data_IF_992539479308
#
_entry.id   IF_992539479308
#
_cell.length_a   1.000
_cell.length_b   1.000
_cell.length_c   1.000
_cell.angle_alpha   90.00
_cell.angle_beta   90.00
_cell.angle_gamma   90.00
#
_symmetry.space_group_name_H-M   'P 1'
#
loop_
_entity.id
_entity.type
_entity.pdbx_description
1 polymer ?
#
# COMPACT_ATOMS: atom_id res chain seq x y z
N UNK A 1 26.02 1.87 6.71
CA UNK A 1 25.10 1.34 7.01
C UNK A 1 23.67 1.97 6.34
N UNK A 2 22.51 0.45 6.25
CA UNK A 2 21.39 1.05 5.28
C UNK A 2 20.52 1.93 6.40
N UNK A 3 20.09 3.05 5.33
CA UNK A 3 19.86 4.37 5.96
C UNK A 3 18.56 4.59 5.69
N UNK A 4 18.18 5.34 6.58
CA UNK A 4 16.68 5.74 6.94
C UNK A 4 16.15 6.77 5.75
N UNK A 5 15.07 6.46 4.74
CA UNK A 5 14.58 7.31 4.04
C UNK A 5 13.36 8.25 4.24
N UNK A 6 13.49 9.73 3.64
CA UNK A 6 12.32 10.60 3.93
C UNK A 6 12.58 11.26 2.59
N UNK A 7 11.86 12.10 1.99
CA UNK A 7 11.34 13.03 1.12
C UNK A 7 12.41 13.99 1.03
N UNK A 8 12.78 14.61 0.08
CA UNK A 8 13.82 15.62 0.29
C UNK A 8 13.02 16.69 -0.02
N UNK A 9 11.87 17.40 -0.59
CA UNK A 9 10.68 18.36 -0.53
C UNK A 9 9.44 17.60 -0.35
N UNK A 10 8.53 19.16 -0.15
CA UNK A 10 7.24 18.76 -0.32
C UNK A 10 7.04 18.51 -1.35
N UNK A 11 5.42 18.08 -1.62
CA UNK A 11 4.91 17.43 -2.68
C UNK A 11 3.13 17.25 -2.57
N UNK A 12 2.64 18.59 -3.51
CA UNK A 12 1.42 18.74 -3.41
C UNK A 12 0.68 17.91 -5.08
N UNK A 13 -0.51 17.11 -4.58
CA UNK A 13 -1.17 16.47 -5.28
C UNK A 13 -3.08 16.41 -5.26
N UNK A 14 -3.40 16.84 -6.04
CA UNK A 14 -4.85 16.83 -6.57
C UNK A 14 -5.89 15.17 -6.86
N UNK A 15 -6.75 15.22 -6.52
CA UNK A 15 -7.56 14.11 -6.81
C UNK A 15 -9.16 14.01 -6.13
N UNK A 16 -9.68 13.14 -6.43
CA UNK A 16 -11.03 12.70 -5.72
C UNK A 16 -10.77 11.44 -4.69
N UNK A 17 -11.75 11.24 -4.08
CA UNK A 17 -11.70 10.15 -2.74
C UNK A 17 -12.57 8.77 -3.98
N UNK A 18 -12.08 7.37 -3.89
CA UNK A 18 -12.96 6.56 -4.27
C UNK A 18 -13.77 6.38 -4.01
N UNK A 19 -14.17 6.42 -2.43
CA UNK A 19 -15.72 6.08 -1.69
C UNK A 19 -16.24 7.23 -1.56
N UNK A 20 -15.84 7.92 -1.20
CA UNK A 20 -16.06 9.72 -1.28
C UNK A 20 -16.96 10.50 -2.36
N UNK A 21 -15.93 10.40 -3.24
CA UNK A 21 -16.30 11.44 -4.65
C UNK A 21 -15.91 12.50 -4.36
N UNK A 22 -15.18 12.88 -2.98
CA UNK A 22 -14.63 14.64 -3.14
C UNK A 22 -13.73 14.99 -2.93
N UNK A 23 -13.50 15.94 -3.53
CA UNK A 23 -12.09 16.52 -4.33
C UNK A 23 -11.05 16.64 -2.72
N UNK A 24 -9.86 16.23 -2.87
CA UNK A 24 -8.67 15.92 -1.69
C UNK A 24 -7.37 16.70 -2.43
N UNK A 25 -6.97 17.32 -1.84
CA UNK A 25 -5.60 18.38 -1.54
C UNK A 25 -4.58 17.13 -0.70
N UNK A 26 -3.92 16.54 -1.53
CA UNK A 26 -3.25 15.69 -0.28
C UNK A 26 -1.12 16.47 -0.78
N UNK A 27 -0.63 16.37 0.54
CA UNK A 27 0.52 16.93 0.53
C UNK A 27 1.66 16.16 1.43
N UNK A 28 2.29 15.31 0.45
CA UNK A 28 3.96 15.01 1.02
C UNK A 28 4.94 15.60 1.60
N UNK A 29 5.11 15.68 2.94
CA UNK A 29 6.70 16.38 3.51
C UNK A 29 7.50 15.49 4.29
N UNK A 30 8.74 15.69 3.67
CA UNK A 30 9.90 15.00 4.96
C UNK A 30 9.77 14.86 6.40
N UNK A 31 10.17 13.95 6.82
CA UNK A 31 9.67 13.86 8.67
C UNK A 31 11.19 13.93 9.08
N UNK A 32 11.48 14.10 10.32
CA UNK A 32 12.35 13.56 11.05
C UNK A 32 12.78 12.11 10.94
N UNK A 33 13.92 11.59 11.41
CA UNK A 33 14.28 10.42 11.30
C UNK A 33 13.33 9.58 12.83
N UNK A 34 13.24 8.14 12.54
CA UNK A 34 12.44 7.77 13.26
C UNK A 34 10.55 8.32 13.82
N UNK A 35 10.43 8.80 12.54
CA UNK A 35 9.29 9.40 12.55
C UNK A 35 7.96 8.45 12.65
N UNK A 36 8.48 7.81 11.64
CA UNK A 36 7.40 6.50 10.51
C UNK A 36 6.55 7.51 9.88
N UNK A 37 5.45 6.88 8.98
CA UNK A 37 4.73 7.51 8.72
C UNK A 37 3.21 8.16 9.58
N UNK A 38 3.16 9.45 9.37
CA UNK A 38 1.91 9.91 9.78
C UNK A 38 1.39 10.91 8.52
N UNK A 39 -0.34 10.25 8.97
CA UNK A 39 -1.09 10.95 8.51
C UNK A 39 -1.72 12.51 9.60
N UNK A 40 -2.18 13.09 8.57
CA UNK A 40 -2.70 14.23 9.19
C UNK A 40 -3.66 14.84 8.36
N UNK A 41 -5.06 15.20 9.91
CA UNK A 41 -6.02 15.68 8.88
C UNK A 41 -6.00 17.40 9.35
N UNK A 42 -6.14 18.09 8.02
CA UNK A 42 -5.82 19.30 8.18
C UNK A 42 -6.68 20.18 7.75
N UNK A 43 -8.24 19.65 7.47
CA UNK A 43 -9.33 20.49 7.65
C UNK A 43 -10.16 20.46 9.05
N UNK A 44 -9.44 19.84 9.83
CA UNK A 44 -10.17 20.10 11.60
C UNK A 44 -9.22 20.64 12.22
N UNK A 45 -9.75 21.72 13.31
CA UNK A 45 -9.23 22.16 14.08
C UNK A 45 -9.31 22.16 15.68
N UNK A 46 -8.66 21.36 16.18
CA UNK A 46 -6.65 21.58 15.57
C UNK A 46 -6.59 20.18 15.07
N UNK A 47 -6.07 20.44 13.98
CA UNK A 47 -5.75 19.09 13.12
C UNK A 47 -5.00 17.51 13.96
N UNK A 48 -5.16 16.84 13.11
CA UNK A 48 -5.21 15.50 14.15
C UNK A 48 -4.43 14.40 13.01
N UNK A 49 -3.34 13.97 14.34
CA UNK A 49 -2.95 13.15 13.64
C UNK A 49 -2.85 11.70 14.16
N UNK A 50 -2.90 10.93 12.53
CA UNK A 50 -2.59 9.02 13.03
C UNK A 50 -1.26 8.32 12.09
N UNK A 51 -0.44 8.10 13.06
CA UNK A 51 0.20 6.99 12.73
C UNK A 51 -0.24 5.96 12.20
N UNK A 52 0.71 5.80 10.91
CA UNK A 52 0.36 4.55 9.96
C UNK A 52 1.26 3.04 10.73
N UNK A 53 -0.15 2.55 11.66
CA UNK A 53 0.10 1.50 12.73
C UNK A 53 -1.00 0.62 12.45
N UNK A 54 -0.65 -0.42 12.29
CA UNK A 54 -1.81 -2.10 12.01
C UNK A 54 -2.81 -1.80 13.56
N UNK A 55 -2.52 -0.96 14.95
CA UNK A 55 -3.00 -1.02 15.91
C UNK A 55 -4.31 0.27 15.47
N UNK A 56 -3.86 1.14 14.57
CA UNK A 56 -4.86 2.17 14.35
C UNK A 56 -5.74 1.82 13.00
N UNK A 57 -5.47 0.76 12.86
CA UNK A 57 -6.59 0.60 11.26
C UNK A 57 -7.82 -0.03 12.20
N UNK A 58 -9.15 0.40 11.71
CA UNK A 58 -10.27 0.52 12.15
C UNK A 58 -11.19 -0.39 11.43
N UNK A 59 -11.87 0.56 10.07
CA UNK A 59 -12.50 -0.46 9.07
C UNK A 59 -11.88 -0.81 7.86
N UNK A 60 -11.76 -1.89 7.76
CA UNK A 60 -11.51 -2.60 6.07
C UNK A 60 -12.26 -3.53 5.36
N UNK A 61 -13.74 -2.12 5.16
CA UNK A 61 -14.29 -2.22 4.23
C UNK A 61 -13.74 -1.65 2.83
N UNK A 62 -13.66 -2.60 1.94
CA UNK A 62 -13.17 -2.41 0.60
C UNK A 62 -11.54 -1.22 0.62
N UNK A 63 -11.04 -0.86 1.47
CA UNK A 63 -10.17 -0.41 2.47
C UNK A 63 -9.84 -0.26 3.40
N UNK A 64 -8.18 -0.23 3.86
CA UNK A 64 -7.62 0.60 4.83
C UNK A 64 -8.03 1.29 5.66
N UNK A 65 -8.95 1.42 6.12
CA UNK A 65 -8.68 2.63 7.40
C UNK A 65 -8.06 2.64 8.44
N UNK A 66 -7.50 4.28 8.32
CA UNK A 66 -6.53 4.42 9.68
C UNK A 66 -7.74 5.43 10.66
N UNK A 67 -7.75 5.52 12.47
CA UNK A 67 -8.53 5.43 13.06
C UNK A 67 -7.62 6.65 14.26
N UNK A 68 -8.26 7.50 14.97
CA UNK A 68 -7.73 7.96 15.93
C UNK A 68 -8.91 8.54 16.70
N UNK A 69 -9.32 7.96 17.67
CA UNK A 69 -11.12 7.80 18.06
C UNK A 69 -12.19 7.94 17.33
N UNK A 70 -12.95 9.22 16.57
CA UNK A 70 -14.04 9.83 15.64
C UNK A 70 -13.08 9.90 14.36
N UNK A 71 -11.84 10.67 14.16
CA UNK A 71 -10.96 10.76 13.50
C UNK A 71 -10.88 9.60 12.64
N UNK A 72 -10.90 9.74 11.07
CA UNK A 72 -10.54 8.38 10.14
C UNK A 72 -9.87 9.42 8.61
N UNK A 73 -8.87 8.38 8.48
CA UNK A 73 -8.39 8.69 6.80
C UNK A 73 -8.69 7.28 6.36
N UNK A 74 -9.60 6.81 5.02
CA UNK A 74 -9.32 6.04 4.59
C UNK A 74 -8.33 5.85 2.72
N UNK A 75 -8.44 4.33 2.44
CA UNK A 75 -7.46 4.09 1.53
C UNK A 75 -6.27 4.62 1.54
N UNK A 76 -5.57 3.99 2.54
CA UNK A 76 -4.30 4.33 2.70
C UNK A 76 -2.77 3.94 2.25
N UNK A 77 -3.56 2.62 1.87
CA UNK A 77 -2.67 0.91 1.34
C UNK A 77 -2.28 1.36 0.01
N UNK A 78 -2.63 2.21 -0.51
CA UNK A 78 -1.74 2.25 -1.99
C UNK A 78 -0.68 3.02 -1.87
N UNK A 79 -0.96 4.45 -1.26
CA UNK A 79 0.28 5.48 -0.73
C UNK A 79 1.19 4.82 0.01
N UNK A 80 0.79 3.79 0.72
CA UNK A 80 1.44 3.33 2.13
C UNK A 80 2.36 1.88 0.93
N UNK A 81 2.15 1.56 0.15
CA UNK A 81 2.53 0.39 -0.66
C UNK A 81 3.84 1.59 -1.75
N UNK A 82 3.35 2.85 -1.71
CA UNK A 82 4.32 3.40 -2.58
C UNK A 82 5.50 4.09 -2.20
N UNK A 83 5.83 4.03 -0.69
CA UNK A 83 6.50 4.12 0.49
C UNK A 83 7.09 3.45 0.75
N UNK A 84 6.51 2.21 1.03
CA UNK A 84 6.95 0.95 1.12
C UNK A 84 7.98 0.27 0.09
N UNK A 85 7.21 0.49 -1.21
CA UNK A 85 8.14 0.35 -2.63
C UNK A 85 9.35 1.11 -2.74
N UNK A 86 9.29 2.35 -2.18
CA UNK A 86 10.70 3.05 -2.44
C UNK A 86 11.57 3.42 -1.05
N UNK A 87 11.41 2.72 0.19
CA UNK A 87 11.86 2.70 1.40
C UNK A 87 11.83 4.02 1.98
N UNK A 88 10.50 4.69 2.00
CA UNK A 88 10.40 5.74 2.61
C UNK A 88 9.80 5.35 4.29
N UNK A 89 10.56 5.92 5.05
CA UNK A 89 10.51 5.19 6.30
C UNK A 89 10.06 6.37 7.24
N UNK A 90 9.81 7.58 6.86
CA UNK A 90 9.59 8.95 7.81
C UNK A 90 8.81 9.76 6.96
N UNK A 91 8.03 10.15 6.71
CA UNK A 91 7.06 11.44 6.41
C UNK A 91 5.88 11.75 6.92
N UNK A 92 5.60 12.83 6.91
CA UNK A 92 3.69 13.61 7.43
C UNK A 92 3.04 13.96 5.87
N UNK A 93 1.80 13.54 5.97
CA UNK A 93 1.11 12.80 4.72
C UNK A 93 -0.34 13.57 5.24
N UNK A 94 -0.18 14.89 4.68
CA UNK A 94 -1.49 16.19 5.08
C UNK A 94 -2.56 15.86 4.07
N UNK A 95 -3.45 16.00 4.64
CA UNK A 95 -5.04 15.72 3.84
C UNK A 95 -6.64 16.61 3.82
N UNK A 96 -6.71 16.99 3.49
CA UNK A 96 -7.58 17.82 3.68
C UNK A 96 -9.10 16.97 4.04
N UNK A 97 -9.26 15.68 3.91
CA UNK A 97 -10.55 14.67 4.14
C UNK A 97 -10.51 13.46 4.45
N UNK A 98 -11.07 12.74 4.77
CA UNK A 98 -11.00 11.46 5.56
C UNK A 98 -10.94 10.28 4.47
N UNK A 99 -10.08 10.66 3.25
CA UNK A 99 -9.76 9.94 2.66
C UNK A 99 -8.69 10.48 1.60
N UNK A 100 -8.23 9.19 1.18
CA UNK A 100 -6.24 9.38 0.15
C UNK A 100 -6.91 9.67 -1.06
N UNK A 101 -6.77 10.60 -2.01
CA UNK A 101 -7.19 10.58 -3.44
C UNK A 101 -6.37 8.91 -4.06
N UNK A 102 -7.57 8.71 -4.57
CA UNK A 102 -7.69 7.31 -5.60
C UNK A 102 -6.63 7.58 -6.53
N UNK A 103 -6.30 8.95 -7.09
CA UNK A 103 -5.23 9.01 -8.77
C UNK A 103 -6.15 8.28 -9.45
N UNK A 104 -4.91 7.51 -10.09
CA UNK A 104 -5.14 6.38 -11.34
C UNK A 104 -5.84 4.90 -10.79
N UNK A 105 -6.16 4.90 -9.74
CA UNK A 105 -6.73 3.17 -8.95
C UNK A 105 -5.15 2.29 -8.82
N UNK A 106 -4.19 2.83 -8.95
CA UNK A 106 -2.44 2.26 -8.85
C UNK A 106 -1.88 3.41 -7.80
N UNK A 107 -0.72 2.59 -7.88
CA UNK A 107 0.48 3.44 -6.63
C UNK A 107 1.00 4.01 -7.97
N UNK A 108 1.59 3.57 -8.94
CA UNK A 108 2.39 4.62 -9.80
C UNK A 108 2.39 5.97 -9.60
N UNK A 109 1.00 7.20 -9.74
CA UNK A 109 1.13 8.04 -9.31
C UNK A 109 2.19 8.52 -7.85
N UNK A 110 1.69 8.05 -6.91
CA UNK A 110 2.49 8.29 -5.95
C UNK A 110 3.64 8.23 -5.94
N UNK A 111 4.55 7.07 -6.66
CA UNK A 111 5.53 6.67 -6.94
C UNK A 111 6.06 8.08 -7.86
N UNK A 112 5.56 8.54 -8.62
CA UNK A 112 5.85 9.53 -9.54
C UNK A 112 6.19 10.83 -8.56
N UNK A 113 5.24 10.94 -7.84
CA UNK A 113 5.12 12.07 -6.45
C UNK A 113 6.16 11.93 -6.01
N UNK A 114 6.79 10.43 -5.23
CA UNK A 114 7.73 10.88 -4.33
C UNK A 114 8.91 10.71 -4.69
N UNK A 115 9.52 10.51 -6.11
CA UNK A 115 10.65 10.52 -6.99
C UNK A 115 10.74 11.99 -6.97
N UNK A 116 9.39 12.74 -7.74
CA UNK A 116 9.58 14.06 -8.25
C UNK A 116 9.77 15.01 -6.96
N UNK A 117 9.67 14.49 -5.67
CA UNK A 117 10.05 15.24 -4.52
C UNK A 117 11.51 15.05 -3.70
N UNK A 118 12.42 14.00 -4.82
CA UNK A 118 13.37 13.61 -3.99
C UNK A 118 13.19 12.72 -2.97
N UNK A 119 14.31 11.99 -2.97
CA UNK A 119 14.42 10.76 -1.62
C UNK A 119 15.74 11.32 -0.99
N UNK A 120 15.99 11.61 0.24
CA UNK A 120 17.23 11.94 1.21
C UNK A 120 17.08 10.69 2.45
N UNK A 121 18.72 10.68 2.54
CA UNK A 121 18.82 9.53 3.40
C UNK A 121 19.33 10.26 4.35
N UNK A 122 18.84 9.36 5.65
CA UNK A 122 18.91 10.06 7.18
C UNK A 122 19.76 9.66 7.72
N UNK A 123 20.84 9.86 8.78
CA UNK A 123 21.78 9.18 9.13
C UNK A 123 20.98 8.76 10.39
N UNK A 124 20.49 7.79 10.74
CA UNK A 124 19.92 6.81 11.01
C UNK A 124 19.42 5.47 10.09
N UNK A 125 20.04 4.47 10.93
CA UNK A 125 20.15 2.70 10.52
C UNK A 125 18.56 2.59 10.06
N UNK A 126 17.95 1.87 9.00
CA UNK A 126 16.96 1.54 8.46
C UNK A 126 16.30 0.30 9.19
N UNK A 127 15.17 -0.35 9.92
CA UNK A 127 15.07 -0.89 10.27
C UNK A 127 14.22 -2.05 9.45
N UNK A 128 14.32 -3.18 9.75
CA UNK A 128 13.25 -4.33 9.08
C UNK A 128 12.56 -5.49 10.25
N UNK A 129 11.13 -5.75 10.01
CA UNK A 129 11.16 -6.79 10.53
C UNK A 129 11.41 -8.14 9.94
N UNK A 130 12.28 -8.56 10.38
CA UNK A 130 12.18 -10.43 10.20
C UNK A 130 11.30 -11.68 10.59
N UNK A 131 11.06 -12.07 9.92
CA UNK A 131 9.88 -13.49 10.55
C UNK A 131 10.83 -14.64 10.60
N UNK A 132 10.52 -15.19 11.91
CA UNK A 132 11.64 -16.29 12.52
C UNK A 132 10.99 -17.37 12.55
N UNK A 133 9.75 -17.20 12.98
CA UNK A 133 8.65 -18.30 12.61
C UNK A 133 7.60 -18.27 12.16
N UNK A 134 7.11 -19.38 11.25
CA UNK A 134 5.32 -19.36 10.36
C UNK A 134 4.28 -18.71 11.32
N UNK A 135 3.50 -17.35 10.73
CA UNK A 135 2.03 -17.35 11.62
C UNK A 135 1.29 -17.29 10.53
N UNK A 136 0.21 -17.76 10.85
CA UNK A 136 -1.30 -17.89 9.89
C UNK A 136 -2.46 -17.64 10.44
N UNK A 137 -2.96 -16.48 10.06
CA UNK A 137 -4.54 -16.39 9.87
C UNK A 137 -5.84 -17.01 8.69
N UNK A 138 -6.64 -17.42 9.50
CA UNK A 138 -7.87 -18.10 8.43
C UNK A 138 -9.18 -17.04 9.17
N UNK A 139 -9.85 -16.35 7.91
CA UNK A 139 -11.51 -16.36 8.28
C UNK A 139 -11.80 -16.48 7.20
N UNK A 140 -13.15 -17.55 7.58
CA UNK A 140 -13.63 -18.13 6.60
C UNK A 140 -12.74 -19.25 5.71
N UNK A 141 -13.09 -19.06 4.24
CA UNK A 141 -12.35 -19.79 3.08
C UNK A 141 -10.68 -19.04 2.46
N UNK A 142 -10.54 -17.45 3.39
CA UNK A 142 -9.68 -16.59 3.01
C UNK A 142 -8.45 -16.96 4.29
N UNK A 143 -7.03 -16.75 3.65
CA UNK A 143 -6.00 -16.73 4.43
C UNK A 143 -4.69 -16.12 4.40
N UNK A 144 -4.03 -15.78 5.15
CA UNK A 144 -2.96 -14.74 5.14
C UNK A 144 -1.84 -15.85 6.13
N UNK A 145 -0.92 -15.63 5.84
CA UNK A 145 0.41 -16.36 5.79
C UNK A 145 1.70 -15.67 5.78
N UNK A 146 2.88 -15.23 7.27
CA UNK A 146 3.94 -14.94 7.01
C UNK A 146 4.82 -16.67 7.27
N UNK A 147 6.12 -16.10 6.70
CA UNK A 147 6.88 -17.75 7.20
C UNK A 147 8.41 -17.14 6.54
N UNK A 148 9.41 -17.08 7.25
CA UNK A 148 10.96 -16.99 7.26
C UNK A 148 11.19 -17.30 5.59
N UNK A 149 12.08 -15.87 5.34
CA UNK A 149 12.67 -16.12 3.75
C UNK A 149 13.96 -14.91 3.96
N UNK A 150 15.03 -15.16 2.76
CA UNK A 150 15.72 -13.90 3.41
C UNK A 150 15.55 -13.35 1.94
N UNK A 151 14.68 -11.84 2.29
CA UNK A 151 14.34 -11.39 1.35
C UNK A 151 12.92 -10.91 1.64
N UNK A 152 11.96 -10.17 0.81
CA UNK A 152 10.30 -10.03 0.69
C UNK A 152 10.21 -10.85 -0.34
N UNK A 153 9.02 -11.73 -0.42
CA UNK A 153 8.17 -12.35 -1.06
C UNK A 153 6.53 -12.36 -0.66
N UNK A 154 6.50 -11.64 -1.97
CA UNK A 154 4.63 -11.74 -1.60
C UNK A 154 3.58 -12.86 -3.34
N UNK A 155 3.29 -13.94 -2.76
CA UNK A 155 2.20 -14.28 -3.15
C UNK A 155 0.98 -14.65 -2.96
N UNK A 156 0.03 -13.88 -3.82
CA UNK A 156 -1.25 -13.54 -4.29
C UNK A 156 -1.96 -14.77 -4.83
N UNK A 157 -2.85 -15.46 -4.28
CA UNK A 157 -3.96 -16.55 -4.99
C UNK A 157 -5.48 -15.44 -4.93
N UNK A 158 -5.78 -15.06 -5.85
CA UNK A 158 -7.03 -14.72 -6.12
C UNK A 158 -8.28 -15.45 -6.66
N UNK A 159 -8.91 -15.13 -6.16
CA UNK A 159 -10.24 -16.66 -6.21
C UNK A 159 -11.48 -15.91 -6.46
N UNK A 160 -12.19 -15.35 -7.99
CA UNK A 160 -13.41 -14.52 -7.99
C UNK A 160 -14.37 -15.70 -9.18
N UNK A 161 -15.30 -15.91 -8.14
CA UNK A 161 -16.44 -16.93 -9.54
C UNK A 161 -17.08 -15.78 -10.92
N UNK A 162 -16.31 -15.22 -11.45
CA UNK A 162 -16.61 -14.45 -12.34
C UNK A 162 -16.11 -14.67 -13.97
N UNK A 163 -17.07 -14.84 -14.98
CA UNK A 163 -16.32 -15.41 -16.04
C UNK A 163 -14.97 -14.98 -16.74
N UNK A 164 -15.07 -12.60 -16.27
CA UNK A 164 -13.46 -12.33 -16.70
C UNK A 164 -12.67 -12.84 -16.31
N UNK A 165 -12.71 -12.95 -14.50
CA UNK A 165 -11.78 -13.46 -13.80
C UNK A 165 -11.14 -14.81 -14.44
N UNK A 166 -11.74 -15.67 -14.92
CA UNK A 166 -11.31 -16.90 -15.96
C UNK A 166 -10.25 -16.99 -16.54
N UNK A 167 -10.73 -15.59 -17.66
CA UNK A 167 -9.80 -15.04 -18.62
C UNK A 167 -8.22 -14.92 -17.97
N UNK A 168 -7.99 -14.47 -16.77
CA UNK A 168 -6.71 -13.87 -16.83
C UNK A 168 -6.30 -14.30 -15.46
N UNK A 169 -4.94 -14.34 -15.11
CA UNK A 169 -3.78 -14.94 -13.98
C UNK A 169 -4.51 -14.22 -13.01
N UNK A 170 -4.29 -15.26 -11.92
CA UNK A 170 -5.57 -15.24 -10.48
C UNK A 170 -4.28 -16.10 -9.57
N UNK A 171 -2.83 -16.01 -10.45
CA UNK A 171 -1.87 -16.35 -8.85
C UNK A 171 -0.64 -15.48 -9.53
N UNK A 172 -0.27 -14.44 -8.59
CA UNK A 172 1.34 -14.12 -8.56
C UNK A 172 1.97 -14.17 -7.52
N UNK A 173 3.81 -13.83 -8.10
CA UNK A 173 4.51 -14.22 -6.97
C UNK A 173 5.38 -12.64 -7.30
N UNK A 174 6.02 -12.08 -6.28
CA UNK A 174 7.00 -11.18 -6.62
C UNK A 174 7.90 -11.15 -5.35
N UNK A 175 9.16 -11.33 -5.84
CA UNK A 175 10.27 -11.26 -5.16
C UNK A 175 10.57 -9.29 -4.92
N UNK A 176 9.89 -8.96 -3.86
CA UNK A 176 10.19 -7.46 -3.77
C UNK A 176 11.42 -6.64 -3.38
N UNK A 177 11.70 -5.84 -4.30
CA UNK A 177 12.66 -4.62 -4.50
C UNK A 177 12.26 -3.19 -5.24
N UNK A 178 12.87 -2.24 -5.07
CA UNK A 178 12.08 -0.76 -5.88
C UNK A 178 11.83 -0.88 -6.95
N UNK A 179 13.57 -1.71 -7.96
CA UNK A 179 13.05 -2.21 -9.22
C UNK A 179 11.99 -3.09 -9.67
N UNK A 180 11.66 -4.45 -9.22
CA UNK A 180 10.48 -4.95 -9.04
C UNK A 180 9.43 -4.34 -8.72
N UNK A 181 8.85 -3.58 -7.65
CA UNK A 181 7.86 -3.14 -7.63
C UNK A 181 7.70 -1.97 -8.33
N UNK A 182 8.12 -1.17 -8.73
CA UNK A 182 8.33 0.07 -9.81
C UNK A 182 7.75 -0.38 -10.69
N UNK A 183 8.34 -1.48 -11.71
CA UNK A 183 8.44 -2.12 -12.77
C UNK A 183 6.81 -3.23 -12.86
N UNK A 184 6.59 -3.77 -12.39
CA UNK A 184 5.39 -5.38 -12.05
C UNK A 184 4.52 -4.65 -11.06
N UNK A 185 4.58 -3.73 -10.29
CA UNK A 185 3.24 -3.88 -9.19
C UNK A 185 2.96 -2.10 -9.26
N UNK A 186 3.59 -1.56 -9.03
CA UNK A 186 3.10 -0.35 -8.83
C UNK A 186 2.11 0.28 -9.48
N UNK A 187 2.20 0.33 -11.04
CA UNK A 187 0.47 0.73 -11.74
C UNK A 187 -0.70 -0.40 -12.09
N UNK A 188 -0.69 -1.29 -10.96
CA UNK A 188 -1.83 -2.41 -11.17
C UNK A 188 -2.89 -1.89 -10.82
N UNK A 189 -4.47 -1.43 -11.33
CA UNK A 189 -4.85 -0.45 -10.77
C UNK A 189 -5.98 -1.54 -10.10
N UNK A 190 -6.87 -1.08 -8.99
CA UNK A 190 -7.76 -1.30 -8.66
C UNK A 190 -9.33 -1.89 -9.61
N UNK A 191 -9.73 -2.62 -9.60
CA UNK A 191 -10.96 -3.13 -10.22
C UNK A 191 -12.35 -3.24 -9.52
N UNK A 192 -13.50 -3.47 -9.89
CA UNK A 192 -14.62 -3.44 -9.31
C UNK A 192 -15.55 -4.13 -10.62
N UNK A 193 -16.83 -4.89 -10.16
CA UNK A 193 -17.26 -5.76 -11.09
C UNK A 193 -19.22 -4.38 -10.91
N UNK A 194 -18.92 -4.56 -12.10
CA UNK A 194 -20.15 -2.93 -12.68
C UNK A 194 -21.54 -3.35 -11.87
N UNK A 195 -21.54 -4.81 -12.01
CA UNK A 195 -23.11 -5.35 -11.29
C UNK A 195 -23.29 -4.61 -9.78
N UNK A 196 -22.20 -4.40 -8.94
CA UNK A 196 -21.88 -4.35 -7.79
C UNK A 196 -22.05 -2.69 -7.24
N UNK A 197 -22.26 -2.05 -8.39
CA UNK A 197 -21.92 -0.77 -7.88
C UNK A 197 -23.47 -0.04 -7.76
N UNK A 198 -24.24 0.13 -7.93
CA UNK A 198 -25.51 0.35 -7.62
C UNK A 198 -25.83 -0.06 -5.87
N UNK A 199 -25.47 -1.35 -5.54
CA UNK A 199 -25.19 -1.66 -4.17
C UNK A 199 -24.52 -0.89 -3.26
N UNK A 200 -23.07 -0.77 -3.37
CA UNK A 200 -22.20 0.02 -3.31
C UNK A 200 -22.53 1.75 -2.83
N UNK A 201 -22.98 2.40 -4.46
CA UNK A 201 -23.63 3.91 -4.21
C UNK A 201 -24.55 3.88 -3.66
N UNK A 202 -25.36 3.12 -3.08
CA UNK A 202 -26.58 2.89 -1.98
C UNK A 202 -26.23 3.02 -0.36
N UNK A 203 -25.01 2.41 -0.36
CA UNK A 203 -24.27 2.49 0.91
C UNK A 203 -22.96 3.59 0.67
N UNK A 204 -22.88 4.06 0.08
CA UNK A 204 -21.99 5.33 -0.14
C UNK A 204 -20.48 5.58 -0.19
N UNK A 205 -20.33 4.31 -0.97
CA UNK A 205 -19.37 3.53 -1.31
C UNK A 205 -18.88 3.86 -2.69
N UNK A 206 -17.66 3.80 -3.32
CA UNK A 206 -17.18 4.08 -5.02
C UNK A 206 -17.88 4.96 -5.50
N UNK A 207 -18.69 6.21 -4.90
CA UNK A 207 -19.03 7.53 -5.35
C UNK A 207 -18.28 8.87 -6.17
N UNK A 208 -16.72 8.14 -6.44
CA UNK A 208 -15.57 8.12 -7.13
C UNK A 208 -15.38 7.56 -7.68
N UNK A 209 -15.55 6.18 -8.34
CA UNK A 209 -15.22 5.28 -9.05
C UNK A 209 -15.65 5.86 -10.44
N UNK A 210 -14.69 5.66 -11.19
CA UNK A 210 -14.64 5.81 -12.96
C UNK A 210 -13.37 4.50 -13.70
N UNK A 211 -13.94 4.47 -14.82
CA UNK A 211 -12.88 3.96 -15.95
C UNK A 211 -11.87 4.81 -15.82
N UNK A 212 -11.30 5.98 -15.30
CA UNK A 212 -10.15 6.40 -15.24
C UNK A 212 -9.38 6.21 -13.79
N UNK A 213 -10.02 5.18 -13.15
CA UNK A 213 -8.90 5.35 -11.80
C UNK A 213 -9.41 3.60 -11.08
N UNK A 214 -10.32 2.57 -12.03
CA UNK A 214 -9.83 1.46 -12.18
C UNK A 214 -10.48 0.99 -13.07
N UNK A 215 -10.45 -0.39 -13.15
CA UNK A 215 -10.47 -1.69 -14.03
C UNK A 215 -12.02 -1.78 -13.51
N UNK A 216 -13.16 -1.62 -14.82
CA UNK A 216 -14.52 -1.86 -14.96
C UNK A 216 -14.53 -3.36 -15.41
N UNK A 217 -15.45 -4.03 -14.54
CA UNK A 217 -15.55 -5.53 -14.94
C UNK A 217 -16.69 -5.74 -15.43
N UNK A 218 -17.24 -5.95 -16.43
CA UNK A 218 -18.73 -5.82 -16.94
C UNK A 218 -19.13 -7.56 -16.89
N UNK A 219 -20.21 -7.91 -17.45
CA UNK A 219 -21.04 -9.48 -17.00
C UNK A 219 -19.77 -10.47 -17.54
N UNK A 220 -19.01 -10.09 -19.02
CA UNK A 220 -18.10 -10.75 -19.45
C UNK A 220 -17.18 -10.24 -20.38
N UNK A 221 -16.83 -9.27 -19.87
CA UNK A 221 -15.69 -8.19 -20.04
C UNK A 221 -15.04 -7.14 -19.58
N UNK A 222 -13.86 -6.81 -19.67
CA UNK A 222 -13.54 -5.01 -19.22
C UNK A 222 -14.09 -4.18 -20.20
N UNK A 223 -14.91 -3.13 -19.65
CA UNK A 223 -15.39 -1.92 -20.25
C UNK A 223 -14.33 -1.19 -20.52
N UNK A 224 -13.37 -1.21 -19.59
CA UNK A 224 -12.10 0.04 -20.17
C UNK A 224 -11.69 0.26 -21.55
N UNK A 225 -11.83 1.15 -22.28
CA UNK A 225 -11.34 0.74 -23.64
C UNK A 225 -10.11 0.52 -24.07
N UNK A 226 -8.88 0.99 -23.24
CA UNK A 226 -7.61 0.68 -23.06
C UNK A 226 -7.38 -1.04 -22.32
N UNK A 227 -8.00 -1.11 -21.86
CA UNK A 227 -8.34 -2.95 -21.39
C UNK A 227 -7.53 -2.97 -19.90
N UNK A 228 -6.98 -3.86 -19.81
CA UNK A 228 -5.28 -4.27 -18.97
C UNK A 228 -4.14 -3.23 -19.70
N UNK A 229 -3.62 -3.22 -18.36
CA UNK A 229 -1.89 -2.54 -18.46
C UNK A 229 -1.47 -3.95 -18.78
N UNK A 230 -1.67 -4.97 -17.95
CA UNK A 230 -1.18 -6.35 -18.26
C UNK A 230 -1.66 -7.44 -17.34
N UNK A 231 -1.75 -8.55 -18.35
CA UNK A 231 -2.25 -9.83 -17.80
C UNK A 231 -2.46 -10.09 -16.47
N UNK A 232 -1.58 -9.70 -15.56
CA UNK A 232 -1.69 -9.90 -14.16
C UNK A 232 -1.70 -9.17 -13.73
N UNK A 233 -2.53 -7.66 -14.11
CA UNK A 233 -2.78 -6.71 -13.47
C UNK A 233 -3.41 -7.04 -12.15
N UNK A 234 -4.96 -7.55 -11.90
CA UNK A 234 -5.80 -7.96 -11.23
C UNK A 234 -4.98 -8.51 -9.81
N UNK A 235 -4.57 -9.67 -10.14
CA UNK A 235 -4.25 -10.02 -9.14
C UNK A 235 -2.71 -9.69 -8.54
N UNK A 236 -1.80 -8.78 -9.08
CA UNK A 236 -0.53 -7.92 -8.84
C UNK A 236 -1.14 -6.30 -8.22
N UNK A 237 -2.17 -6.18 -8.40
CA UNK A 237 -2.97 -5.02 -7.69
C UNK A 237 -3.40 -5.73 -5.79
N UNK A 238 -3.92 -6.65 -5.55
CA UNK A 238 -3.79 -7.66 -4.35
C UNK A 238 -2.56 -7.23 -4.27
N UNK A 239 -1.33 -7.66 -5.10
CA UNK A 239 0.24 -7.83 -4.00
C UNK A 239 -0.04 -6.31 -3.80
N UNK A 240 0.19 -5.19 -4.59
CA UNK A 240 0.27 -3.79 -4.11
C UNK A 240 -1.04 -3.44 -2.96
N UNK A 241 -2.03 -3.87 -2.51
CA UNK A 241 -2.83 -3.72 -1.74
C UNK A 241 -2.10 -4.55 -0.13
N UNK A 242 -1.56 -5.49 -0.43
CA UNK A 242 -0.77 -6.41 0.78
C UNK A 242 0.25 -5.89 0.76
N UNK A 243 1.08 -4.85 -0.02
CA UNK A 243 2.10 -4.58 0.46
C UNK A 243 1.75 -3.38 1.48
N UNK A 244 1.02 -2.38 0.87
CA UNK A 244 0.71 -1.76 1.73
C UNK A 244 -0.02 -2.10 2.92
N UNK A 245 -0.59 -2.37 3.63
CA UNK A 245 -1.22 -3.33 4.11
C UNK A 245 0.08 -3.92 5.34
N UNK A 246 1.27 -4.34 4.75
CA UNK A 246 2.11 -4.97 5.55
C UNK A 246 2.95 -3.67 6.49
N UNK A 247 3.14 -2.59 5.28
CA UNK A 247 3.89 -1.85 6.04
C UNK A 247 3.31 -1.07 6.92
N UNK A 248 2.29 -0.86 7.22
CA UNK A 248 1.73 -0.93 8.82
C UNK A 248 2.03 -1.31 10.16
N UNK A 249 3.26 -2.45 9.94
CA UNK A 249 4.06 -2.81 10.90
C UNK A 249 4.82 -1.93 11.24
N UNK A 250 4.93 -0.72 10.64
CA UNK A 250 5.99 0.48 10.30
C UNK A 250 7.70 0.15 9.91
N UNK A 251 7.60 -1.24 9.41
CA UNK A 251 8.62 -1.37 8.87
C UNK A 251 9.08 -2.26 7.77
N UNK A 252 10.02 -2.46 6.50
CA UNK A 252 9.49 -3.07 5.87
C UNK A 252 9.95 -4.34 6.19
N UNK A 253 9.43 -5.50 5.70
CA UNK A 253 9.19 -6.94 6.05
C UNK A 253 11.01 -7.71 5.52
N UNK A 254 11.38 -8.81 6.16
CA UNK A 254 12.19 -9.88 5.85
C UNK A 254 11.10 -11.08 6.10
N UNK A 255 11.16 -11.68 5.47
CA UNK A 255 10.21 -12.94 4.91
C UNK A 255 9.21 -13.13 3.77
N UNK A 256 8.70 -14.06 3.60
CA UNK A 256 7.52 -14.47 2.82
C UNK A 256 6.27 -14.08 3.08
N UNK A 257 5.34 -13.39 2.37
CA UNK A 257 3.79 -13.81 2.59
C UNK A 257 3.01 -14.29 1.45
N UNK A 258 1.95 -15.42 1.78
CA UNK A 258 0.94 -15.93 0.93
C UNK A 258 -0.24 -15.22 1.64
N UNK A 259 -0.95 -15.28 0.37
CA UNK A 259 -2.39 -15.23 0.50
C UNK A 259 -2.59 -15.55 -0.15
N UNK A 260 -4.51 -16.18 0.06
CA UNK A 260 -5.51 -16.85 -0.57
C UNK A 260 -7.11 -16.19 -0.25
N UNK A 261 -7.19 -15.68 -0.89
CA UNK A 261 -8.19 -14.70 -1.04
C UNK A 261 -8.44 -13.74 -0.18
N UNK A 262 -7.33 -13.18 0.24
CA UNK A 262 -6.99 -12.36 1.59
C UNK A 262 -7.73 -10.62 1.09
N UNK A 263 -8.10 -10.21 2.38
CA UNK A 263 -8.27 -8.48 1.41
C UNK A 263 -7.82 -8.15 2.86
N UNK A 264 -8.03 -6.74 2.99
CA UNK A 264 -7.68 -5.92 4.13
C UNK A 264 -7.47 -6.29 5.35
N UNK A 265 -9.04 -6.68 5.73
CA UNK A 265 -9.38 -7.71 6.77
C UNK A 265 -8.27 -8.31 7.40
N UNK A 266 -8.43 -9.78 6.69
CA UNK A 266 -6.95 -10.68 6.82
C UNK A 266 -5.87 -10.51 7.34
N UNK A 267 -5.64 -9.67 6.11
CA UNK A 267 -4.10 -8.79 6.33
C UNK A 267 -3.88 -8.55 7.33
N UNK A 268 -4.81 -7.24 8.07
CA UNK A 268 -4.37 -6.48 9.14
C UNK A 268 -4.90 -7.48 10.91
N UNK A 269 -5.53 -8.82 10.32
CA UNK A 269 -5.49 -9.54 11.37
C UNK A 269 -4.54 -9.80 11.42
N UNK A 270 -3.56 -10.99 10.34
CA UNK A 270 -2.20 -11.41 10.40
C UNK A 270 -0.94 -10.34 10.82
N UNK A 271 -1.14 -8.79 10.99
CA UNK A 271 -0.30 -7.95 11.43
C UNK A 271 -1.20 -8.01 13.30
N UNK A 272 -2.11 -7.99 13.75
CA UNK A 272 -2.09 -7.65 15.32
C UNK A 272 -2.07 -9.39 16.01
N UNK A 273 -2.10 -10.49 15.20
CA UNK A 273 -1.48 -11.71 15.56
C UNK A 273 0.28 -11.48 15.53
N UNK A 274 1.02 -11.15 14.33
CA UNK A 274 2.33 -10.71 14.90
C UNK A 274 2.66 -9.78 15.82
N UNK A 275 1.62 -8.94 15.80
CA UNK A 275 2.36 -7.73 16.96
C UNK A 275 1.97 -8.75 18.76
N UNK A 276 1.28 -9.63 18.29
CA UNK A 276 0.82 -10.37 19.62
C UNK A 276 1.93 -11.41 20.05
N UNK A 277 2.70 -11.99 18.88
CA UNK A 277 3.66 -12.74 18.97
C UNK A 277 4.85 -12.12 18.86
N UNK A 278 5.64 -11.38 19.54
CA UNK A 278 7.04 -11.45 19.40
C UNK A 278 8.02 -12.08 19.43
N UNK A 279 8.14 -13.18 20.15
CA UNK A 279 8.69 -14.51 19.82
C UNK A 279 8.94 -14.90 18.28
N UNK A 280 7.96 -14.09 17.29
CA UNK A 280 7.88 -15.29 16.18
C UNK A 280 8.27 -14.21 14.81
N UNK A 281 8.53 -13.05 15.33
CA UNK A 281 10.03 -11.94 14.29
C UNK A 281 11.49 -11.00 15.34
N UNK A 282 11.80 -10.30 14.48
CA UNK A 282 12.83 -9.39 15.24
C UNK A 282 13.38 -8.40 14.71
N UNK A 283 13.17 -7.06 15.48
CA UNK A 283 13.80 -5.92 14.53
C UNK A 283 15.27 -6.14 14.23
N UNK A 284 16.06 -5.45 12.97
CA UNK A 284 16.83 -5.96 12.27
C UNK A 284 17.46 -4.85 11.57
N UNK A 285 18.96 -4.29 11.46
CA UNK A 285 19.40 -3.41 10.71
C UNK A 285 20.82 -3.71 10.07
N UNK A 286 21.43 -3.35 8.78
CA UNK A 286 22.23 -3.69 8.16
C UNK A 286 23.36 -2.90 8.01
N UNK A 287 24.47 -3.28 8.71
CA UNK A 287 25.47 -2.15 8.96
C UNK A 287 25.94 -1.92 6.99
N UNK A 288 25.98 -3.38 6.44
CA UNK A 288 26.03 -2.64 4.69
C UNK A 288 25.29 -2.99 4.16
N UNK A 289 25.44 -2.21 3.55
CA UNK A 289 23.69 -2.13 2.17
C UNK A 289 23.86 -3.12 1.41
N UNK A 290 25.10 -3.79 1.43
CA UNK A 290 25.27 -4.84 0.51
C UNK A 290 24.47 -6.32 1.33
N UNK A 291 24.71 -5.95 2.26
CA UNK A 291 23.77 -7.33 3.27
C UNK A 291 22.66 -7.63 3.64
N UNK A 292 21.66 -6.28 2.86
CA UNK A 292 20.85 -6.01 2.70
C UNK A 292 19.98 -7.22 1.45
N UNK A 293 18.45 -7.95 2.09
CA UNK A 293 18.55 -8.59 0.90
C UNK A 293 17.47 -7.65 0.01
N UNK A 294 17.23 -6.92 0.56
CA UNK A 294 16.35 -5.88 -0.54
C UNK A 294 16.92 -4.71 -0.92
N UNK A 295 16.92 -4.16 -2.18
CA UNK A 295 17.35 -2.87 -2.61
C UNK A 295 16.32 -1.96 -2.89
N UNK A 296 16.98 -0.71 -2.93
CA UNK A 296 16.04 0.07 -3.21
C UNK A 296 16.71 0.97 -4.22
N UNK A 297 15.68 1.63 -5.27
CA UNK A 297 16.22 2.49 -5.92
C UNK A 297 17.15 3.48 -5.30
N UNK A 298 18.45 4.45 -6.01
CA UNK A 298 19.04 4.78 -5.71
C UNK A 298 18.09 6.44 -5.72
N UNK A 299 18.53 7.24 -4.96
CA UNK A 299 17.99 8.59 -4.65
C UNK A 299 18.05 9.00 -6.34
N UNK A 300 17.62 9.81 -7.52
CA UNK A 300 17.85 10.17 -8.56
C UNK A 300 18.18 11.47 -8.08
N UNK A 301 19.38 11.86 -7.95
CA UNK A 301 19.83 13.24 -8.45
C UNK A 301 20.07 13.05 -9.60
N UNK A 302 18.68 14.10 -9.99
CA UNK A 302 18.80 14.53 -11.51
C UNK A 302 19.35 15.86 -11.33
N UNK A 303 20.71 16.28 -11.77
CA UNK A 303 21.13 17.64 -11.92
C UNK A 303 20.70 18.62 -12.98
N UNK A 304 19.66 18.09 -13.70
CA UNK A 304 19.08 18.73 -14.86
C UNK A 304 17.51 19.24 -14.95
N UNK A 305 17.17 19.24 -13.21
CA UNK A 305 16.19 19.34 -12.87
C UNK A 305 16.06 20.44 -11.68
N UNK A 306 16.88 20.92 -11.77
CA UNK A 306 17.36 22.35 -10.71
C UNK A 306 17.05 23.62 -11.62
#
# INVERSE_FOLDING_TARGET
MLAQRTLTNSIKAFGVGLHSGDPISLELKPAPPDTGIIFVRTDLDPSVEIKARAENVGDTTLSTTLCNDDVKISTVEHLLSAMAGLGIDNAYVEVNSSEIPIMDGSAGPFVFLIQSAGIDEQQKPKKFIRIKEKVRVEFNDAWAEVSPFEGFKVTFTMIYNHPVHKKYTNVASVNFNSTSFVKEVSRARTFGLMKDMEMLNEENLALGASMKNAIAIGDDEILNEEGIRFEDEMVKHKILDVIGDLYLLGHNLVGSFEGYKSGHTVNNALLRELISRPETWEILSYDDPKNSPITYLDPIIDPSLG
#
